data_IF_256695207558
#
_entry.id   IF_256695207558
#
_cell.length_a   1.000
_cell.length_b   1.000
_cell.length_c   1.000
_cell.angle_alpha   90.00
_cell.angle_beta   90.00
_cell.angle_gamma   90.00
#
_symmetry.space_group_name_H-M   'P 1'
#
loop_
_entity.id
_entity.type
_entity.pdbx_description
1 polymer ?
#
# COMPACT_ATOMS: atom_id res chain seq x y z
N UNK A 1 -8.02 -15.07 -34.63
CA UNK A 1 -8.65 -13.79 -34.75
C UNK A 1 -8.86 -12.94 -33.24
N UNK A 2 -7.71 -12.44 -32.36
CA UNK A 2 -7.85 -11.35 -31.21
C UNK A 2 -8.66 -11.16 -31.30
N UNK A 3 -10.18 -10.84 -30.53
CA UNK A 3 -11.29 -9.89 -30.05
C UNK A 3 -10.32 -9.05 -29.40
N UNK A 4 -10.38 -7.91 -30.37
CA UNK A 4 -10.10 -6.54 -29.40
C UNK A 4 -10.69 -6.07 -28.90
N UNK A 5 -9.98 -5.56 -27.55
CA UNK A 5 -11.08 -5.58 -26.30
C UNK A 5 -11.47 -3.64 -27.04
N UNK A 6 -12.87 -3.58 -27.23
CA UNK A 6 -13.47 -2.23 -27.26
C UNK A 6 -12.75 -1.58 -26.76
N UNK A 7 -12.70 0.01 -26.88
CA UNK A 7 -12.96 1.43 -26.22
C UNK A 7 -13.84 1.28 -25.78
N UNK A 8 -15.31 1.06 -25.42
CA UNK A 8 -16.04 0.87 -24.50
C UNK A 8 -15.90 0.49 -22.88
N UNK A 9 -15.71 -1.01 -23.91
CA UNK A 9 -15.17 -1.86 -22.68
C UNK A 9 -14.08 -1.77 -21.84
N UNK A 10 -12.49 -1.02 -22.51
CA UNK A 10 -11.80 -0.52 -21.48
C UNK A 10 -12.22 0.56 -20.71
N UNK A 11 -12.63 1.47 -20.93
CA UNK A 11 -13.25 2.58 -20.29
C UNK A 11 -14.19 2.03 -19.17
N UNK A 12 -15.24 0.88 -19.07
CA UNK A 12 -16.28 0.31 -18.22
C UNK A 12 -15.18 -0.81 -17.41
N UNK A 13 -13.62 -0.97 -18.04
CA UNK A 13 -13.44 -2.13 -17.05
C UNK A 13 -12.66 -1.22 -16.03
N UNK A 14 -11.51 -0.05 -16.78
CA UNK A 14 -10.92 0.83 -15.71
C UNK A 14 -11.98 1.46 -14.62
N UNK A 15 -13.12 1.89 -15.21
CA UNK A 15 -14.01 2.47 -14.17
C UNK A 15 -14.51 1.82 -12.91
N UNK A 16 -14.62 0.27 -13.30
CA UNK A 16 -14.87 -0.87 -12.35
C UNK A 16 -13.85 -0.79 -10.94
N UNK A 17 -12.51 -0.99 -11.78
CA UNK A 17 -11.29 -1.58 -11.02
C UNK A 17 -11.32 -0.29 -10.33
N UNK A 18 -11.04 0.99 -10.75
CA UNK A 18 -11.18 2.34 -9.67
C UNK A 18 -12.11 2.34 -8.45
N UNK A 19 -13.51 1.68 -9.14
CA UNK A 19 -14.69 2.00 -7.84
C UNK A 19 -14.52 0.85 -7.04
N UNK A 20 -14.01 -0.18 -7.46
CA UNK A 20 -13.35 -1.44 -6.40
C UNK A 20 -12.12 -1.19 -5.38
N UNK A 21 -11.44 -0.50 -6.01
CA UNK A 21 -10.31 0.07 -5.58
C UNK A 21 -10.57 0.95 -4.16
N UNK A 22 -11.45 1.98 -4.68
CA UNK A 22 -12.23 3.01 -3.50
C UNK A 22 -13.22 2.42 -3.10
N UNK A 23 -13.52 1.93 -3.12
CA UNK A 23 -14.87 1.47 -1.35
C UNK A 23 -13.60 0.22 -0.84
N UNK A 24 -12.56 -0.54 -1.21
CA UNK A 24 -11.73 -1.45 -0.51
C UNK A 24 -10.72 -0.32 0.00
N UNK A 25 -10.76 0.81 0.10
CA UNK A 25 -9.96 2.17 1.16
C UNK A 25 -11.04 2.39 1.62
N UNK A 26 -12.24 2.87 1.18
CA UNK A 26 -13.33 3.51 2.11
C UNK A 26 -13.46 3.01 3.29
N UNK A 27 -13.52 1.19 3.29
CA UNK A 27 -13.84 0.05 3.92
C UNK A 27 -12.87 -0.55 5.17
N UNK A 28 -11.66 0.16 4.84
CA UNK A 28 -10.72 0.37 5.76
C UNK A 28 -10.43 1.40 7.00
N UNK A 29 -11.16 2.21 6.55
CA UNK A 29 -11.47 3.46 7.64
C UNK A 29 -12.16 2.90 9.33
N UNK A 30 -13.14 1.74 8.49
CA UNK A 30 -13.55 1.22 9.86
C UNK A 30 -12.92 0.10 10.29
N UNK A 31 -11.59 -0.42 10.10
CA UNK A 31 -10.65 -1.43 10.68
C UNK A 31 -10.05 -0.62 11.51
N UNK A 32 -9.66 0.42 11.45
CA UNK A 32 -8.70 1.20 12.65
C UNK A 32 -9.57 1.48 14.07
N UNK A 33 -8.55 0.57 14.26
CA UNK A 33 -8.65 -0.05 16.22
C UNK A 33 -7.04 0.38 16.88
N UNK A 34 -7.45 -0.20 17.91
CA UNK A 34 -6.26 0.29 19.11
C UNK A 34 -5.08 -0.45 18.54
N UNK A 35 -4.80 -1.53 17.44
CA UNK A 35 -3.54 -1.68 16.95
C UNK A 35 -2.71 -1.17 15.94
N UNK A 36 -3.77 -0.53 15.21
CA UNK A 36 -3.35 1.16 14.09
C UNK A 36 -2.22 2.03 15.24
N UNK A 37 -3.52 2.19 16.42
CA UNK A 37 -2.84 3.23 17.08
C UNK A 37 -1.58 2.47 18.09
N UNK A 38 -1.39 1.75 18.06
CA UNK A 38 -0.39 0.53 18.57
C UNK A 38 0.99 0.65 17.79
N UNK A 39 0.62 0.50 16.55
CA UNK A 39 1.49 0.62 15.62
C UNK A 39 2.52 2.00 15.24
N UNK A 40 1.36 3.00 15.24
CA UNK A 40 1.79 3.91 14.80
C UNK A 40 3.07 4.37 16.20
N UNK A 41 2.37 4.14 17.60
CA UNK A 41 3.38 4.42 18.55
C UNK A 41 4.89 3.81 18.35
N UNK A 42 4.60 2.99 17.95
CA UNK A 42 6.17 1.66 17.94
C UNK A 42 7.11 2.54 16.59
N UNK A 43 6.40 2.86 15.74
CA UNK A 43 7.33 3.56 14.68
C UNK A 43 7.63 5.17 15.24
N UNK A 44 6.68 5.47 16.05
CA UNK A 44 7.64 7.24 16.37
C UNK A 44 8.44 6.84 17.24
N UNK A 45 8.57 5.66 18.45
CA UNK A 45 9.15 5.12 19.24
C UNK A 45 10.77 4.48 18.87
N UNK A 46 10.58 4.49 17.55
CA UNK A 46 11.95 3.32 17.08
C UNK A 46 13.24 4.11 17.20
N UNK A 47 13.70 4.03 18.17
CA UNK A 47 15.18 5.02 18.16
C UNK A 47 16.08 4.11 17.28
N UNK A 48 15.99 2.87 16.54
CA UNK A 48 16.49 2.05 15.44
C UNK A 48 16.51 2.47 14.37
N UNK A 49 16.38 1.53 13.23
CA UNK A 49 15.52 1.62 11.98
C UNK A 49 14.79 0.71 11.43
N UNK A 50 13.75 1.47 11.00
CA UNK A 50 12.35 0.94 10.37
C UNK A 50 12.83 -0.55 9.34
N UNK A 51 12.33 -1.90 9.21
CA UNK A 51 13.30 -2.81 8.41
C UNK A 51 11.74 -2.80 7.52
N UNK A 52 11.29 -2.75 6.64
CA UNK A 52 10.14 -3.27 5.86
C UNK A 52 10.46 -4.23 4.67
N UNK A 53 9.92 -5.09 4.90
CA UNK A 53 10.12 -6.84 4.04
C UNK A 53 8.93 -7.11 3.24
N UNK A 54 9.12 -7.87 1.94
CA UNK A 54 8.05 -8.82 1.20
C UNK A 54 8.33 -9.29 0.01
N UNK A 55 7.78 -9.73 -0.53
CA UNK A 55 7.80 -10.51 -1.83
C UNK A 55 7.31 -10.19 -2.88
N UNK A 56 7.03 -10.22 -4.43
CA UNK A 56 6.37 -9.51 -5.47
C UNK A 56 5.76 -8.98 -5.38
N UNK A 57 4.27 -8.36 -5.75
CA UNK A 57 3.57 -7.33 -5.63
C UNK A 57 3.81 -6.30 -3.94
N UNK A 58 4.06 -7.11 -2.90
CA UNK A 58 3.75 -6.60 -1.27
C UNK A 58 5.29 -6.56 -1.46
N UNK A 59 6.30 -6.57 -2.24
CA UNK A 59 7.86 -6.36 -1.73
C UNK A 59 7.96 -4.93 -2.18
N UNK A 60 6.92 -4.74 -3.78
CA UNK A 60 6.89 -3.28 -4.45
C UNK A 60 6.51 -2.26 -3.25
N UNK A 61 4.83 -2.78 -2.88
CA UNK A 61 4.39 -1.18 -1.73
C UNK A 61 5.23 -1.14 -0.48
N UNK A 62 5.98 -2.23 0.26
CA UNK A 62 6.94 -1.97 1.15
C UNK A 62 8.11 -1.45 0.04
N UNK A 63 9.05 -1.50 -0.57
CA UNK A 63 9.47 -0.61 -1.04
C UNK A 63 9.45 0.85 -0.53
N UNK A 64 7.98 1.30 -1.22
CA UNK A 64 7.81 2.77 -1.22
C UNK A 64 7.25 3.05 0.08
N UNK A 65 6.95 2.28 0.82
CA UNK A 65 6.51 2.35 2.65
C UNK A 65 7.84 2.74 3.16
N UNK A 66 9.42 1.93 2.86
CA UNK A 66 10.46 3.00 3.33
C UNK A 66 10.88 3.78 2.65
N UNK A 67 10.49 3.69 2.07
CA UNK A 67 11.08 5.52 1.05
C UNK A 67 10.12 6.32 1.44
N UNK A 68 8.58 6.20 2.01
CA UNK A 68 7.83 7.29 2.54
C UNK A 68 8.48 7.54 4.28
N UNK A 69 8.35 6.52 5.06
CA UNK A 69 8.82 6.71 6.26
C UNK A 69 10.80 7.50 6.20
N UNK A 70 11.16 7.21 5.38
CA UNK A 70 12.57 7.77 5.01
C UNK A 70 12.28 9.41 4.92
N UNK A 71 11.39 9.76 4.13
CA UNK A 71 10.95 11.41 3.34
C UNK A 71 10.64 11.63 4.49
N UNK A 72 9.74 11.46 5.52
CA UNK A 72 9.10 11.59 6.15
C UNK A 72 9.64 11.92 8.22
N UNK A 73 11.22 11.12 7.96
CA UNK A 73 11.51 11.70 9.18
C UNK A 73 11.71 10.50 9.86
N UNK A 74 11.24 9.20 9.52
CA UNK A 74 11.28 7.95 10.44
C UNK A 74 12.17 7.04 9.56
N UNK A 75 13.82 6.79 9.75
CA UNK A 75 14.50 6.06 9.38
C UNK A 75 14.29 4.56 9.19
N UNK A 76 14.06 4.34 7.71
CA UNK A 76 13.83 2.89 7.13
C UNK A 76 14.37 2.57 6.01
N UNK A 77 14.79 0.95 5.60
CA UNK A 77 15.10 0.42 4.66
C UNK A 77 14.20 -0.51 4.17
N UNK A 78 14.48 -1.54 2.93
CA UNK A 78 13.70 -2.37 2.01
C UNK A 78 14.73 -3.09 2.14
N UNK A 79 14.23 -4.38 2.66
CA UNK A 79 14.73 -5.66 2.30
C UNK A 79 13.74 -6.94 1.78
N UNK A 80 14.57 -6.99 0.48
CA UNK A 80 13.81 -8.48 -0.23
C UNK A 80 14.05 -9.94 0.80
N UNK A 81 13.20 -10.59 0.70
CA UNK A 81 12.57 -11.72 1.26
C UNK A 81 12.04 -12.82 0.38
#
# INVERSE_FOLDING_TARGET
MSETFSDSQALKTGQAVLQTESRAIAALADKLDASFIKAVDLILNCEGRIVVSGVGKSGHVAKKMAATFASTGSPAFFVHA
#
